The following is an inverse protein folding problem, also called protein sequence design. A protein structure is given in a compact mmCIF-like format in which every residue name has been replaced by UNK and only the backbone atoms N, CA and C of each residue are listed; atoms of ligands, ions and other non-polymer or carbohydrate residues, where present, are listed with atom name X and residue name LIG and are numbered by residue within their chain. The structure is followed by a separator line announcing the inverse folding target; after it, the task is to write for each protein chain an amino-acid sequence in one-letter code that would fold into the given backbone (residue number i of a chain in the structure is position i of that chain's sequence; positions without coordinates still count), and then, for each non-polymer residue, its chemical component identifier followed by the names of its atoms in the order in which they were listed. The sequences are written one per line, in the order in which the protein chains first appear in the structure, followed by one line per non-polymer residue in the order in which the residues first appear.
data_IF_475646410572
#
_entry.id   IF_475646410572
#
_cell.length_a   1.000
_cell.length_b   1.000
_cell.length_c   1.000
_cell.angle_alpha   90.00
_cell.angle_beta   90.00
_cell.angle_gamma   90.00
#
_symmetry.space_group_name_H-M   'P 1'
#
loop_
_entity.id
_entity.type
_entity.pdbx_description
1 polymer ?
#
# COMPACT_ATOMS: atom_id res chain seq x y z
N UNK A 1 21.90 0.94 -1.19
CA UNK A 1 21.34 0.46 -2.71
C UNK A 1 22.00 1.27 -3.41
N UNK A 2 23.02 1.03 -4.24
CA UNK A 2 23.17 1.49 -5.46
C UNK A 2 22.41 1.24 -6.53
N UNK A 3 21.29 1.92 -7.53
CA UNK A 3 21.18 1.62 -8.30
C UNK A 3 21.56 0.90 -9.48
N UNK A 4 21.54 -0.39 -9.90
CA UNK A 4 21.83 -0.81 -11.10
C UNK A 4 21.51 -0.60 -12.62
N UNK A 5 20.57 0.46 -12.13
CA UNK A 5 19.44 0.96 -13.57
C UNK A 5 20.31 2.66 -14.02
N UNK A 6 20.31 2.25 -15.29
CA UNK A 6 20.77 3.44 -16.15
C UNK A 6 20.40 4.56 -15.78
N UNK A 7 21.16 5.48 -15.96
CA UNK A 7 20.84 6.70 -15.88
C UNK A 7 21.44 7.75 -16.77
N UNK A 8 20.80 8.34 -17.43
CA UNK A 8 21.50 9.12 -19.13
C UNK A 8 22.34 10.49 -18.02
N UNK A 9 23.38 10.40 -18.66
CA UNK A 9 24.14 11.95 -18.16
C UNK A 9 23.90 13.02 -19.06
N UNK A 10 24.16 14.31 -18.78
CA UNK A 10 23.89 15.06 -19.75
C UNK A 10 25.39 15.26 -21.16
N UNK A 11 25.01 15.24 -22.04
CA UNK A 11 26.34 15.27 -22.93
C UNK A 11 27.34 16.42 -22.88
N UNK A 12 26.75 17.57 -22.67
CA UNK A 12 27.19 18.99 -21.88
C UNK A 12 28.36 19.04 -20.76
N UNK A 13 27.61 18.58 -19.87
CA UNK A 13 28.78 18.20 -18.09
C UNK A 13 28.68 17.66 -17.80
N UNK A 14 28.69 16.34 -18.14
CA UNK A 14 27.87 15.15 -17.59
C UNK A 14 27.45 14.61 -16.54
N UNK A 15 26.65 15.78 -16.03
CA UNK A 15 25.91 15.53 -14.58
C UNK A 15 24.49 14.52 -15.04
N UNK A 16 24.09 13.96 -13.63
CA UNK A 16 22.90 13.37 -13.85
C UNK A 16 21.71 14.01 -12.61
N UNK A 17 22.09 15.63 -12.63
CA UNK A 17 20.91 15.95 -12.35
C UNK A 17 20.28 17.27 -13.35
N UNK A 18 19.12 16.63 -13.92
CA UNK A 18 18.55 16.62 -15.14
C UNK A 18 17.09 16.75 -14.64
N UNK A 19 16.23 17.29 -15.38
CA UNK A 19 14.31 17.15 -15.44
C UNK A 19 13.90 16.53 -16.83
N UNK A 20 13.15 15.62 -16.80
CA UNK A 20 12.26 15.42 -18.05
C UNK A 20 11.05 15.98 -17.83
N UNK A 21 10.76 16.72 -18.74
CA UNK A 21 9.54 17.07 -18.75
C UNK A 21 8.10 17.15 -20.38
N UNK A 22 7.18 16.86 -20.41
CA UNK A 22 6.41 17.07 -21.24
C UNK A 22 6.91 18.43 -21.93
N UNK A 23 6.83 18.51 -23.41
CA UNK A 23 7.07 19.97 -23.65
C UNK A 23 5.32 20.32 -24.34
N UNK A 24 5.21 21.70 -23.36
CA UNK A 24 3.95 22.22 -23.53
C UNK A 24 3.79 22.93 -24.15
N UNK A 25 4.99 23.02 -25.29
CA UNK A 25 4.28 23.79 -26.32
C UNK A 25 3.74 23.90 -27.44
N UNK A 26 3.78 21.95 -27.85
CA UNK A 26 3.53 21.57 -28.79
C UNK A 26 1.79 21.11 -28.72
N UNK A 27 0.79 21.69 -27.41
CA UNK A 27 -0.13 21.82 -27.67
C UNK A 27 -1.09 22.51 -28.68
N UNK A 28 -0.87 23.61 -29.33
CA UNK A 28 -1.03 24.26 -30.78
C UNK A 28 -1.48 22.88 -31.41
N UNK A 29 -0.72 22.51 -32.06
CA UNK A 29 -0.93 20.91 -32.90
C UNK A 29 -1.12 19.90 -32.97
N UNK A 30 -2.42 19.86 -32.75
CA UNK A 30 -3.56 18.75 -32.35
C UNK A 30 -2.67 16.71 -32.78
N UNK A 31 -1.46 17.05 -33.57
CA UNK A 31 -1.53 15.86 -34.23
C UNK A 31 -0.03 15.69 -34.27
N UNK A 32 0.87 15.79 -33.29
CA UNK A 32 2.23 15.26 -33.23
C UNK A 32 2.13 14.85 -31.39
N UNK A 33 3.39 13.94 -31.47
CA UNK A 33 3.29 12.80 -30.61
C UNK A 33 3.57 13.64 -29.56
N UNK A 34 3.62 13.59 -28.21
CA UNK A 34 4.45 14.60 -27.17
C UNK A 34 5.65 14.64 -26.80
N UNK A 35 6.45 15.42 -27.07
CA UNK A 35 7.56 15.68 -27.11
C UNK A 35 8.52 15.80 -25.59
N UNK A 36 9.22 14.69 -25.34
CA UNK A 36 10.04 15.33 -24.40
C UNK A 36 10.77 16.50 -24.20
N UNK A 37 11.11 16.73 -23.30
CA UNK A 37 12.14 17.59 -23.11
C UNK A 37 12.94 17.87 -22.11
N UNK A 38 13.99 17.24 -22.02
CA UNK A 38 15.27 17.22 -21.27
C UNK A 38 15.75 18.61 -21.01
N UNK A 39 16.08 18.69 -19.71
CA UNK A 39 17.15 20.25 -19.18
C UNK A 39 17.34 19.64 -18.41
N UNK A 40 18.70 20.03 -18.60
CA UNK A 40 19.96 20.71 -17.33
C UNK A 40 20.17 21.17 -17.16
N UNK A 41 21.01 21.64 -15.49
CA UNK A 41 20.94 22.70 -15.15
C UNK A 41 22.11 23.51 -15.41
N UNK A 42 23.04 22.65 -16.81
CA UNK A 42 24.05 23.63 -17.51
C UNK A 42 23.19 24.36 -18.90
N UNK A 43 22.08 24.46 -18.73
CA UNK A 43 21.79 24.90 -19.98
C UNK A 43 20.72 23.93 -21.40
N UNK A 44 21.60 22.97 -21.14
CA UNK A 44 21.62 21.86 -22.34
C UNK A 44 19.98 21.44 -22.29
N UNK A 45 19.42 21.55 -23.51
CA UNK A 45 18.05 20.99 -23.59
C UNK A 45 17.83 20.22 -24.73
N UNK A 46 17.82 19.09 -24.96
CA UNK A 46 17.05 17.73 -26.02
C UNK A 46 16.11 17.69 -26.04
N UNK A 47 15.30 17.61 -26.73
CA UNK A 47 13.68 17.20 -27.63
C UNK A 47 13.59 16.09 -28.01
N UNK A 48 12.35 15.79 -27.89
CA UNK A 48 11.78 14.54 -28.78
C UNK A 48 12.95 13.42 -29.05
N UNK A 49 13.22 12.83 -29.95
CA UNK A 49 14.05 12.31 -30.47
C UNK A 49 15.59 12.18 -30.15
N UNK A 50 16.20 13.38 -30.09
CA UNK A 50 17.58 13.67 -30.02
C UNK A 50 17.48 13.19 -28.84
N UNK A 51 16.82 13.14 -27.34
CA UNK A 51 17.08 12.76 -25.97
C UNK A 51 17.30 10.92 -26.07
N UNK A 52 16.47 10.36 -27.20
CA UNK A 52 16.06 8.76 -27.21
C UNK A 52 17.43 8.49 -28.31
N UNK A 53 18.29 8.89 -29.40
CA UNK A 53 19.66 8.98 -29.82
C UNK A 53 20.41 9.32 -28.53
N UNK A 54 20.47 10.27 -27.66
CA UNK A 54 21.36 10.36 -26.44
C UNK A 54 21.51 9.88 -25.61
N UNK A 55 20.22 8.70 -25.10
CA UNK A 55 19.81 7.82 -24.41
C UNK A 55 20.22 6.28 -24.86
N UNK A 56 20.18 5.63 -26.25
CA UNK A 56 20.54 4.74 -26.91
C UNK A 56 22.36 4.60 -26.62
N UNK A 57 22.83 6.21 -27.46
CA UNK A 57 24.29 5.96 -27.44
C UNK A 57 25.29 6.02 -26.31
N UNK A 58 24.31 6.35 -24.81
CA UNK A 58 25.16 6.32 -23.81
C UNK A 58 24.72 5.09 -23.03
N UNK A 59 23.83 4.59 -23.22
CA UNK A 59 23.30 3.23 -22.61
C UNK A 59 24.32 1.93 -23.76
N UNK A 60 24.48 1.97 -24.94
CA UNK A 60 25.45 1.47 -25.60
C UNK A 60 27.04 1.57 -24.61
N UNK A 61 27.62 2.55 -24.08
CA UNK A 61 28.74 3.00 -23.70
C UNK A 61 28.53 1.77 -22.35
N UNK A 62 27.59 2.42 -21.46
CA UNK A 62 27.43 1.97 -20.49
C UNK A 62 27.50 0.41 -19.81
N UNK A 63 27.39 -0.05 -21.38
CA UNK A 63 26.72 -1.76 -21.40
C UNK A 63 28.12 -2.36 -21.72
N UNK A 64 29.04 -1.41 -22.75
CA UNK A 64 30.28 -2.02 -23.05
C UNK A 64 31.52 -1.27 -21.50
N UNK A 65 31.12 -0.97 -20.82
CA UNK A 65 32.11 -0.10 -19.93
C UNK A 65 31.65 -0.98 -18.37
N UNK A 66 30.83 -2.01 -18.95
CA UNK A 66 30.25 -2.75 -17.45
C UNK A 66 29.32 -2.51 -17.15
N UNK A 67 28.46 -2.35 -17.68
CA UNK A 67 27.22 -1.92 -17.43
C UNK A 67 26.67 -3.10 -15.94
N UNK A 68 25.37 -3.25 -15.60
CA UNK A 68 25.16 -4.33 -14.17
C UNK A 68 25.42 -5.09 -14.74
N UNK A 69 26.86 -6.16 -14.41
CA UNK A 69 27.25 -7.32 -14.39
C UNK A 69 25.83 -7.99 -14.15
N UNK A 70 25.70 -8.52 -15.16
CA UNK A 70 24.07 -9.80 -15.19
C UNK A 70 24.55 -10.83 -14.21
N UNK A 71 24.91 -10.48 -12.72
CA UNK A 71 25.29 -11.50 -12.02
C UNK A 71 24.65 -12.80 -12.42
N UNK A 72 25.04 -13.46 -13.51
CA UNK A 72 24.87 -15.07 -13.27
C UNK A 72 24.22 -15.35 -11.54
N UNK A 73 23.15 -15.59 -10.87
CA UNK A 73 22.57 -15.98 -9.91
C UNK A 73 23.85 -17.14 -9.29
N UNK A 74 24.42 -17.25 -8.96
CA UNK A 74 25.67 -18.46 -8.66
C UNK A 74 24.04 -19.23 -7.50
N UNK A 75 24.21 -20.51 -7.99
CA UNK A 75 22.82 -21.25 -7.63
C UNK A 75 23.32 -21.00 -5.79
N UNK A 76 22.27 -20.43 -5.39
CA UNK A 76 21.80 -20.29 -3.54
C UNK A 76 22.69 -21.91 -3.43
N UNK A 77 23.20 -21.46 -2.11
CA UNK A 77 23.94 -22.67 -1.16
C UNK A 77 22.63 -23.71 -1.07
N UNK A 78 22.87 -25.20 -0.80
CA UNK A 78 21.43 -25.42 -0.02
C UNK A 78 21.12 -24.97 1.14
N UNK A 79 21.98 -24.68 1.72
CA UNK A 79 21.46 -23.83 3.28
C UNK A 79 20.73 -23.11 3.15
N UNK A 80 20.72 -22.18 1.92
CA UNK A 80 20.16 -20.78 1.28
C UNK A 80 18.68 -21.09 1.20
N UNK A 81 18.49 -22.23 0.50
CA UNK A 81 17.19 -22.95 -0.25
C UNK A 81 16.29 -23.51 0.65
N UNK A 82 17.14 -24.16 2.01
CA UNK A 82 16.59 -24.66 2.76
C UNK A 82 15.41 -23.78 4.06
N UNK A 83 16.05 -22.95 3.81
CA UNK A 83 16.10 -21.31 4.80
C UNK A 83 14.62 -20.66 3.96
N UNK A 84 14.88 -20.48 3.11
CA UNK A 84 13.98 -20.00 1.86
C UNK A 84 12.32 -20.96 1.90
N UNK A 85 12.39 -22.08 1.81
CA UNK A 85 11.40 -23.20 2.37
C UNK A 85 11.22 -23.22 3.24
N UNK A 86 11.67 -23.23 4.31
CA UNK A 86 11.32 -23.01 5.90
C UNK A 86 10.32 -21.67 5.96
N UNK A 87 10.98 -20.59 5.56
CA UNK A 87 10.06 -19.10 5.46
C UNK A 87 8.97 -19.39 4.78
N UNK A 88 8.52 -20.29 3.30
CA UNK A 88 7.55 -20.05 2.78
C UNK A 88 6.55 -20.72 3.36
N UNK A 89 7.07 -22.38 3.97
CA UNK A 89 5.90 -22.71 5.12
C UNK A 89 5.25 -22.26 6.20
N UNK A 90 6.70 -21.36 6.28
CA UNK A 90 5.85 -20.46 7.91
C UNK A 90 4.80 -19.32 7.32
N UNK A 91 5.24 -18.70 6.27
CA UNK A 91 4.68 -18.00 5.51
C UNK A 91 3.36 -17.94 5.05
N UNK A 92 2.87 -19.58 4.60
CA UNK A 92 1.30 -20.63 4.24
C UNK A 92 0.74 -21.15 5.40
N UNK A 93 1.62 -20.99 6.68
CA UNK A 93 0.89 -21.62 8.07
C UNK A 93 -0.06 -20.16 8.13
N UNK A 94 0.72 -19.40 8.28
CA UNK A 94 0.42 -18.02 8.23
C UNK A 94 -0.80 -17.52 7.83
N UNK A 95 -0.74 -17.46 6.54
CA UNK A 95 -2.06 -17.34 5.27
C UNK A 95 -2.88 -18.38 5.45
N UNK A 96 -3.03 -19.74 6.13
CA UNK A 96 -4.13 -20.21 6.45
C UNK A 96 -5.00 -19.77 7.51
N UNK A 97 -3.79 -20.25 8.44
CA UNK A 97 -3.94 -18.97 9.99
C UNK A 97 -5.29 -17.96 9.93
N UNK A 98 -4.71 -16.79 8.97
CA UNK A 98 -5.28 -16.04 8.70
C UNK A 98 -6.81 -16.36 7.88
N UNK A 99 -7.07 -16.94 7.07
CA UNK A 99 -8.44 -17.15 6.09
C UNK A 99 -9.06 -18.10 7.19
N UNK A 100 -8.38 -18.62 8.21
CA UNK A 100 -9.35 -19.63 9.19
C UNK A 100 -10.08 -18.56 10.12
N UNK A 101 -9.41 -17.89 10.18
CA UNK A 101 -9.70 -16.53 10.76
C UNK A 101 -11.03 -15.78 10.36
N UNK A 102 -10.46 -15.44 8.92
CA UNK A 102 -11.67 -14.81 8.50
C UNK A 102 -13.02 -15.52 7.96
N UNK A 103 -12.79 -16.74 7.85
CA UNK A 103 -13.86 -17.71 7.65
C UNK A 103 -14.94 -17.76 8.92
N UNK A 104 -14.33 -17.77 10.09
CA UNK A 104 -14.79 -18.12 11.54
C UNK A 104 -15.72 -16.93 11.89
N UNK A 105 -14.89 -15.51 11.45
CA UNK A 105 -15.84 -14.26 11.60
C UNK A 105 -17.06 -14.09 10.64
N UNK A 106 -16.72 -14.43 9.71
CA UNK A 106 -17.92 -14.13 8.50
C UNK A 106 -19.09 -15.11 8.89
N UNK A 107 -18.84 -16.06 9.47
CA UNK A 107 -19.59 -17.18 9.77
C UNK A 107 -20.22 -17.09 11.39
N UNK A 108 -19.92 -16.24 12.19
CA UNK A 108 -20.17 -15.59 13.16
C UNK A 108 -21.24 -14.80 13.27
N UNK A 109 -20.96 -13.72 12.08
CA UNK A 109 -21.47 -12.48 11.82
C UNK A 109 -22.79 -13.46 11.32
N UNK A 110 -22.93 -13.83 9.82
CA UNK A 110 -24.27 -15.11 9.98
C UNK A 110 -25.05 -15.76 10.59
N UNK A 111 -24.56 -15.92 11.73
CA UNK A 111 -25.21 -16.72 12.44
C UNK A 111 -26.29 -15.28 13.58
N UNK A 112 -25.00 -14.27 13.57
CA UNK A 112 -26.36 -13.43 14.55
C UNK A 112 -27.13 -12.63 13.40
N UNK A 113 -27.15 -12.56 12.18
CA UNK A 113 -27.83 -12.11 11.73
C UNK A 113 -28.93 -12.70 11.30
N UNK A 114 -28.85 -14.10 11.37
CA UNK A 114 -30.16 -15.56 11.41
C UNK A 114 -30.58 -15.67 12.93
N UNK A 115 -29.91 -15.07 14.05
CA UNK A 115 -30.28 -15.00 15.38
C UNK A 115 -31.03 -13.60 15.38
N UNK A 116 -31.08 -12.45 14.52
CA UNK A 116 -31.78 -11.59 14.96
C UNK A 116 -32.83 -11.20 14.02
N UNK A 117 -33.00 -12.30 13.00
CA UNK A 117 -34.40 -12.42 11.80
C UNK A 117 -34.84 -13.57 12.42
N UNK A 118 -34.68 -13.97 13.41
CA UNK A 118 -35.42 -15.18 13.99
C UNK A 118 -35.77 -14.57 15.16
N UNK A 119 -35.64 -13.43 15.89
CA UNK A 119 -36.19 -12.37 16.74
C UNK A 119 -37.19 -11.97 16.57
N UNK A 120 -36.78 -11.06 15.14
CA UNK A 120 -38.14 -10.29 14.59
C UNK A 120 -39.07 -10.91 13.87
N UNK A 121 -38.53 -11.90 13.74
CA UNK A 121 -39.75 -13.09 13.04
C UNK A 121 -40.76 -13.49 14.00
N UNK A 122 -40.06 -13.88 15.44
CA UNK A 122 -41.10 -14.32 16.55
C UNK A 122 -41.43 -12.52 17.38
N UNK A 123 -41.11 -11.84 17.22
CA UNK A 123 -42.11 -10.25 17.75
C UNK A 123 -42.92 -10.17 16.91
N UNK A 124 -42.72 -10.59 15.28
CA UNK A 124 -43.95 -9.77 14.54
C UNK A 124 -45.03 -10.60 14.90
N UNK A 125 -44.61 -12.24 14.99
CA UNK A 125 -45.79 -13.07 15.25
C UNK A 125 -46.34 -12.94 16.29
N UNK A 126 -46.20 -12.51 17.52
CA UNK A 126 -46.45 -11.79 18.76
C UNK A 126 -47.43 -11.39 18.77
N UNK A 127 -46.83 -10.18 17.94
CA UNK A 127 -47.66 -8.55 17.96
C UNK A 127 -48.52 -9.49 16.85
N UNK A 128 -48.62 -10.14 16.04
CA UNK A 128 -50.22 -10.65 15.06
C UNK A 128 -50.92 -11.43 16.12
N UNK A 129 -50.39 -12.33 16.77
CA UNK A 129 -51.27 -13.08 17.74
C UNK A 129 -51.80 -11.85 18.85
N UNK A 130 -51.43 -10.34 19.35
CA UNK A 130 -51.74 -9.54 20.25
C UNK A 130 -52.89 -9.28 19.47
N UNK A 131 -52.38 -8.92 18.46
CA UNK A 131 -53.56 -7.55 17.44
C UNK A 131 -54.88 -8.48 16.79
N UNK A 132 -54.78 -10.20 16.80
CA UNK A 132 -56.20 -10.89 16.91
C UNK A 132 -56.76 -11.05 17.78
N UNK A 133 -56.08 -11.24 18.89
CA UNK A 133 -56.96 -11.28 20.32
C UNK A 133 -57.38 -9.97 20.67
N UNK A 134 -57.26 -8.90 20.38
CA UNK A 134 -57.69 -7.28 20.27
C UNK A 134 -58.85 -7.47 19.82
N UNK A 135 -58.93 -7.92 18.38
CA UNK A 135 -59.83 -7.32 17.25
C UNK A 135 -61.10 -8.47 18.01
N UNK A 136 -60.56 -9.88 18.07
CA UNK A 136 -61.51 -10.90 18.67
C UNK A 136 -62.41 -10.44 19.98
N UNK A 137 -61.57 -9.58 21.06
CA UNK A 137 -62.53 -9.06 21.93
C UNK A 137 -63.31 -7.85 22.06
N UNK A 138 -63.36 -7.30 20.47
CA UNK A 138 -64.23 -6.34 19.99
C UNK A 138 -63.70 -4.41 20.65
N UNK A 139 -62.20 -4.79 21.55
CA UNK A 139 -62.18 -3.45 21.92
C UNK A 139 -61.66 -2.69 20.87
N UNK A 140 -61.99 -1.26 20.95
CA UNK A 140 -61.78 -0.15 20.08
C UNK A 140 -60.55 0.51 19.29
N UNK A 141 -59.25 -0.28 20.75
CA UNK A 141 -58.13 0.54 20.80
C UNK A 141 -57.35 -0.47 20.09
N UNK A 142 -57.13 -0.37 18.85
CA UNK A 142 -55.93 -1.23 17.80
C UNK A 142 -54.61 -0.51 18.55
N UNK A 143 -53.69 -1.86 19.09
CA UNK A 143 -52.57 -1.56 19.84
C UNK A 143 -51.18 -1.19 18.42
N UNK A 144 -50.74 -0.06 18.91
CA UNK A 144 -50.17 0.99 17.99
C UNK A 144 -49.04 -0.54 17.29
N UNK A 145 -48.54 -0.46 16.07
CA UNK A 145 -47.04 -1.12 15.55
C UNK A 145 -46.06 -0.73 16.56
N UNK A 146 -45.20 -1.51 17.28
CA UNK A 146 -43.35 -1.37 17.67
C UNK A 146 -42.84 -0.75 16.75
N UNK A 147 -43.05 0.96 17.19
CA UNK A 147 -42.08 1.90 16.65
C UNK A 147 -40.37 0.98 16.24
N UNK A 148 -39.91 1.15 15.14
CA UNK A 148 -38.57 0.32 14.54
C UNK A 148 -37.58 1.14 15.38
N UNK A 149 -37.33 1.09 16.61
CA UNK A 149 -35.99 1.90 16.96
C UNK A 149 -34.93 1.38 16.20
N UNK A 150 -34.72 1.98 14.93
CA UNK A 150 -33.33 2.31 13.94
C UNK A 150 -32.38 2.83 14.66
N UNK A 151 -31.95 2.46 15.31
CA UNK A 151 -30.58 2.35 16.34
C UNK A 151 -29.55 2.84 14.81
N UNK A 152 -29.54 3.84 14.83
CA UNK A 152 -28.85 4.62 14.02
C UNK A 152 -27.63 4.30 14.18
N UNK A 153 -26.96 3.78 13.64
CA UNK A 153 -25.24 2.94 13.56
C UNK A 153 -24.41 4.39 14.20
N UNK A 154 -24.26 5.09 15.00
CA UNK A 154 -23.30 6.04 15.53
C UNK A 154 -21.98 4.96 15.28
N UNK A 155 -21.25 4.86 14.62
CA UNK A 155 -20.71 4.03 13.69
C UNK A 155 -19.53 5.01 12.61
N UNK A 156 -19.69 6.18 13.30
CA UNK A 156 -18.58 7.06 12.46
C UNK A 156 -17.81 8.44 14.17
N UNK A 157 -17.36 7.39 14.36
CA UNK A 157 -16.74 8.12 15.53
C UNK A 157 -15.02 7.23 15.54
N UNK A 158 -13.94 7.87 14.54
CA UNK A 158 -12.89 7.42 14.47
C UNK A 158 -12.39 7.88 16.05
N UNK A 159 -12.07 6.47 16.85
CA UNK A 159 -11.09 7.25 17.91
C UNK A 159 -9.71 7.64 17.19
N UNK A 160 -9.81 9.24 17.69
CA UNK A 160 -7.95 9.84 17.07
C UNK A 160 -6.97 8.96 17.81
N UNK A 161 -6.15 8.87 16.94
CA UNK A 161 -4.77 8.25 17.75
C UNK A 161 -4.72 8.73 18.99
N UNK A 162 -4.19 7.76 19.94
CA UNK A 162 -3.36 7.98 20.82
C UNK A 162 -2.39 8.86 20.78
N UNK A 163 -1.82 9.48 20.88
CA UNK A 163 -0.73 10.45 20.63
C UNK A 163 0.60 9.94 19.99
N UNK A 164 1.54 9.86 19.02
CA UNK A 164 3.06 9.80 18.85
C UNK A 164 3.38 10.11 20.16
N UNK A 165 4.26 9.15 21.09
CA UNK A 165 5.11 9.52 22.00
C UNK A 165 6.64 9.87 21.27
N UNK A 166 7.39 11.14 22.20
CA UNK A 166 8.44 11.67 21.87
C UNK A 166 9.17 10.54 21.63
N UNK A 167 9.99 10.15 20.45
CA UNK A 167 11.03 9.14 20.81
C UNK A 167 12.20 9.87 21.53
N UNK A 168 12.10 9.12 23.18
CA UNK A 168 13.71 9.26 24.05
C UNK A 168 14.41 7.63 23.17
N UNK A 169 15.06 8.33 22.44
CA UNK A 169 16.73 7.21 22.63
C UNK A 169 17.82 8.43 22.09
N UNK A 170 17.74 9.31 23.35
CA UNK A 170 19.09 10.01 23.09
C UNK A 170 20.15 9.16 23.75
N UNK A 171 20.83 8.01 23.40
CA UNK A 171 21.97 8.16 24.13
C UNK A 171 23.41 8.88 23.94
N UNK A 172 23.84 8.80 24.89
CA UNK A 172 24.47 9.82 25.14
C UNK A 172 25.63 9.19 24.46
N UNK A 173 26.66 10.00 23.87
CA UNK A 173 27.76 9.81 23.16
C UNK A 173 28.87 9.52 23.66
N UNK A 174 29.32 8.00 24.38
CA UNK A 174 30.81 7.97 25.29
C UNK A 174 31.43 8.83 24.42
N UNK A 175 32.88 9.46 24.85
CA UNK A 175 33.98 10.30 24.47
C UNK A 175 34.91 9.04 24.42
N UNK A 176 35.10 9.25 23.35
CA UNK A 176 36.25 8.79 22.31
C UNK A 176 37.58 8.79 22.72
N UNK A 177 38.11 7.95 23.87
CA UNK A 177 39.32 7.67 24.26
C UNK A 177 40.27 7.73 23.08
N UNK A 178 41.24 8.98 23.15
CA UNK A 178 42.58 9.24 22.02
C UNK A 178 42.99 8.22 22.64
N UNK A 179 43.92 7.38 21.96
CA UNK A 179 44.93 6.18 22.11
C UNK A 179 46.07 7.12 21.25
N UNK A 180 47.46 7.80 22.25
CA UNK A 180 48.05 8.05 21.59
C UNK A 180 49.32 7.08 20.59
N UNK A 181 50.06 7.55 19.83
CA UNK A 181 50.39 6.07 19.54
C UNK A 181 51.86 6.38 20.02
N UNK A 182 52.48 5.15 20.68
CA UNK A 182 53.35 4.53 21.15
C UNK A 182 54.65 4.85 20.62
N UNK A 183 55.14 5.24 20.26
CA UNK A 183 56.83 5.52 19.29
C UNK A 183 57.87 4.92 20.73
N UNK A 184 58.31 3.50 20.17
CA UNK A 184 59.87 3.30 20.05
C UNK A 184 59.90 1.90 20.22
#
# INVERSE_FOLDING_TARGET
MQDTQFRMACPKCKSYSFTVRRDQRAYVHKSQPFELVFSCRCGKQLFGEQIQEEYDRQKVIWEQEGGPVIVEEEPLSEAEQERLHEEERRKEQLRKAMEYRRKYLAEKRRQKEEDERSRREEEDRRWREKVAIVEAEGQLLRPTKPKRTTRLSALTAVPEAPGSKPREDERPQEPVRKVEPVSA
#
